data_IF_576247345167
#
_entry.id   IF_576247345167
#
_cell.length_a   1.000
_cell.length_b   1.000
_cell.length_c   1.000
_cell.angle_alpha   90.00
_cell.angle_beta   90.00
_cell.angle_gamma   90.00
#
_symmetry.space_group_name_H-M   'P 1'
#
loop_
_entity.id
_entity.type
_entity.pdbx_description
1 polymer ?
#
# COMPACT_ATOMS: atom_id res chain seq x y z
N UNK A 1 -32.64 -27.62 9.50
CA UNK A 1 -32.12 -26.55 10.36
C UNK A 1 -30.72 -26.82 10.37
N UNK A 2 -29.59 -27.95 10.30
CA UNK A 2 -28.23 -27.73 10.13
C UNK A 2 -27.87 -27.17 8.59
N UNK A 3 -28.23 -27.46 7.73
CA UNK A 3 -28.01 -27.00 6.44
C UNK A 3 -27.99 -25.39 6.31
N UNK A 4 -29.06 -24.46 7.28
CA UNK A 4 -29.47 -23.43 7.21
C UNK A 4 -28.33 -22.13 8.46
N UNK A 5 -28.34 -23.20 9.52
CA UNK A 5 -27.07 -22.46 10.28
C UNK A 5 -25.51 -23.30 9.90
N UNK A 6 -25.22 -24.04 9.18
CA UNK A 6 -23.62 -23.89 8.05
C UNK A 6 -23.95 -22.91 6.51
N UNK A 7 -24.74 -22.41 6.33
CA UNK A 7 -24.84 -21.74 5.14
C UNK A 7 -24.66 -19.80 6.22
N UNK A 8 -25.57 -19.74 7.53
CA UNK A 8 -25.50 -18.36 7.82
C UNK A 8 -23.81 -18.08 8.67
N UNK A 9 -23.57 -19.36 9.00
CA UNK A 9 -22.20 -19.27 9.55
C UNK A 9 -20.71 -19.30 8.58
N UNK A 10 -21.50 -19.43 7.32
CA UNK A 10 -20.40 -19.21 6.63
C UNK A 10 -20.23 -17.67 5.88
N UNK A 11 -21.77 -17.25 5.84
CA UNK A 11 -21.59 -16.25 5.16
C UNK A 11 -20.67 -14.87 6.31
N UNK A 12 -21.27 -15.08 7.70
CA UNK A 12 -20.57 -14.36 8.60
C UNK A 12 -19.47 -14.67 8.66
N UNK A 13 -18.62 -15.62 8.36
CA UNK A 13 -17.24 -15.52 7.90
C UNK A 13 -16.76 -15.25 7.08
N UNK A 14 -17.51 -14.80 5.79
CA UNK A 14 -16.90 -13.68 4.79
C UNK A 14 -17.20 -12.22 5.21
N UNK A 15 -17.95 -11.85 5.91
CA UNK A 15 -18.26 -10.43 6.03
C UNK A 15 -16.54 -9.93 7.16
N UNK A 16 -15.87 -10.89 7.38
CA UNK A 16 -14.59 -10.54 7.90
C UNK A 16 -13.14 -9.91 7.60
N UNK A 17 -13.26 -10.46 6.26
CA UNK A 17 -12.59 -9.98 5.79
C UNK A 17 -12.13 -8.74 5.20
N UNK A 18 -11.05 -8.22 5.27
CA UNK A 18 -10.82 -6.42 5.61
C UNK A 18 -9.71 -6.90 4.53
N UNK A 19 -9.75 -6.74 2.84
CA UNK A 19 -8.05 -6.51 2.70
C UNK A 19 -7.89 -4.93 2.64
N UNK A 20 -6.84 -4.28 3.31
CA UNK A 20 -6.28 -3.12 3.14
C UNK A 20 -5.88 -2.94 1.79
N UNK A 21 -6.65 -1.65 1.49
CA UNK A 21 -7.00 -1.02 0.10
C UNK A 21 -6.72 0.28 0.18
N UNK A 22 -5.89 0.66 -1.57
CA UNK A 22 -6.46 2.71 -1.73
C UNK A 22 -7.89 2.62 -1.62
N UNK A 23 -8.26 4.06 -1.00
CA UNK A 23 -9.34 4.34 -0.73
C UNK A 23 -9.88 5.70 -0.97
N UNK A 24 -10.84 6.23 -1.29
CA UNK A 24 -11.14 7.78 -1.86
C UNK A 24 -12.29 7.60 -0.99
N UNK A 25 -11.70 8.81 0.12
CA UNK A 25 -13.35 8.91 1.14
C UNK A 25 -14.29 10.08 0.67
N UNK A 26 -13.66 11.00 -0.04
CA UNK A 26 -13.95 12.39 -0.34
C UNK A 26 -14.62 12.17 -2.16
N UNK A 27 -16.15 12.71 -2.01
CA UNK A 27 -16.45 12.28 -3.80
C UNK A 27 -16.35 13.09 -4.73
N UNK A 28 -15.47 14.33 -4.39
CA UNK A 28 -14.94 15.14 -5.46
C UNK A 28 -13.79 14.71 -6.00
N UNK A 29 -13.19 13.35 -5.36
CA UNK A 29 -11.56 13.02 -5.40
C UNK A 29 -12.04 11.77 -6.40
N UNK A 30 -11.00 11.82 -7.22
CA UNK A 30 -11.36 10.50 -8.55
C UNK A 30 -9.83 10.65 -8.91
N UNK A 31 -9.36 9.24 -9.31
CA UNK A 31 -8.80 8.85 -10.42
C UNK A 31 -7.33 8.47 -9.44
N UNK A 32 -7.19 7.81 -8.30
CA UNK A 32 -6.55 7.78 -7.16
C UNK A 32 -5.64 6.57 -7.51
N UNK A 33 -4.10 7.38 -8.02
CA UNK A 33 -3.20 6.30 -8.31
C UNK A 33 -1.93 6.20 -7.73
N UNK A 34 -1.79 4.87 -7.17
CA UNK A 34 -0.35 4.54 -6.18
C UNK A 34 0.75 4.10 -6.87
N UNK A 35 1.59 4.55 -7.42
CA UNK A 35 2.75 4.16 -8.70
C UNK A 35 3.86 4.11 -8.42
N UNK A 36 5.05 2.90 -8.28
CA UNK A 36 6.34 2.90 -8.09
C UNK A 36 6.86 2.48 -9.06
N UNK A 37 7.77 3.27 -8.40
CA UNK A 37 8.86 3.63 -10.00
C UNK A 37 8.72 3.86 -11.19
N UNK A 38 7.44 4.72 -11.81
CA UNK A 38 7.19 5.27 -12.70
C UNK A 38 5.81 3.96 -13.49
N UNK A 39 5.87 2.84 -12.76
CA UNK A 39 5.52 1.50 -13.47
C UNK A 39 3.91 1.23 -13.09
N UNK A 40 3.21 1.55 -13.73
CA UNK A 40 1.53 1.29 -12.92
C UNK A 40 1.42 -0.20 -12.97
N UNK A 41 2.51 -1.07 -13.57
CA UNK A 41 1.89 -2.72 -12.80
C UNK A 41 2.87 -2.98 -11.90
N UNK A 42 3.37 -2.67 -11.76
CA UNK A 42 4.20 -2.78 -9.79
C UNK A 42 3.52 -2.62 -8.73
N UNK A 43 3.09 -3.99 -8.14
CA UNK A 43 2.54 -3.37 -7.08
C UNK A 43 3.27 -2.13 -5.76
N UNK A 44 2.17 -1.73 -5.07
CA UNK A 44 2.72 -0.59 -4.20
C UNK A 44 3.97 -1.56 -3.30
N UNK A 45 5.10 -1.80 -3.30
CA UNK A 45 6.05 -2.28 -2.80
C UNK A 45 7.32 -1.44 -3.06
N UNK A 46 7.64 -1.15 -2.22
CA UNK A 46 9.26 -0.57 -2.47
C UNK A 46 10.31 -1.41 -2.00
N UNK A 47 11.68 -0.89 -2.24
CA UNK A 47 12.88 -1.69 -1.32
C UNK A 47 13.60 -0.34 -0.30
N UNK A 48 13.90 -0.40 0.43
CA UNK A 48 14.54 0.40 2.02
C UNK A 48 15.57 0.35 0.73
N UNK A 49 16.26 2.20 0.79
CA UNK A 49 17.60 2.42 0.33
C UNK A 49 18.04 2.02 -1.04
N UNK A 50 17.05 1.57 -1.83
CA UNK A 50 16.98 0.92 -3.22
C UNK A 50 16.84 2.28 -4.22
N UNK A 51 16.86 3.83 -3.87
CA UNK A 51 15.84 4.46 -4.50
C UNK A 51 15.00 4.41 -5.36
N UNK A 52 14.22 3.63 -4.86
CA UNK A 52 12.78 3.66 -5.45
C UNK A 52 11.87 5.18 -4.59
N UNK A 53 10.87 5.34 -5.47
CA UNK A 53 10.05 6.21 -5.52
C UNK A 53 8.60 5.19 -5.34
N UNK A 54 7.77 6.39 -4.64
CA UNK A 54 6.30 6.08 -4.62
C UNK A 54 5.34 7.57 -5.16
N UNK A 55 4.63 7.35 -6.47
CA UNK A 55 4.05 8.57 -6.97
C UNK A 55 2.43 8.14 -6.74
N UNK A 56 1.93 9.01 -6.25
CA UNK A 56 -0.01 9.13 -5.21
C UNK A 56 -0.17 10.31 -5.80
N UNK A 57 -0.62 9.87 -7.09
CA UNK A 57 -1.59 10.81 -8.05
C UNK A 57 -3.38 10.53 -7.63
N UNK A 58 -3.83 12.00 -7.75
CA UNK A 58 -5.53 11.80 -7.56
C UNK A 58 -6.18 12.67 -8.25
N UNK A 59 -7.17 13.03 -8.60
CA UNK A 59 -7.85 14.18 -9.08
C UNK A 59 -9.28 14.48 -8.38
N UNK A 60 -9.10 16.27 -8.42
CA UNK A 60 -10.06 16.68 -8.25
C UNK A 60 -10.94 17.37 -9.35
N UNK A 61 -12.50 17.06 -9.07
CA UNK A 61 -13.39 17.56 -10.01
C UNK A 61 -13.79 19.40 -9.65
N UNK A 62 -12.31 20.03 -9.52
CA UNK A 62 -12.55 21.60 -9.51
C UNK A 62 -11.53 22.27 -10.69
N UNK A 63 -10.95 23.15 -10.91
CA UNK A 63 -10.46 24.36 -11.64
C UNK A 63 -9.56 25.28 -10.73
N UNK A 64 -9.89 25.14 -9.47
CA UNK A 64 -9.32 25.45 -8.54
C UNK A 64 -8.09 25.24 -7.46
N UNK A 65 -7.35 25.42 -6.83
CA UNK A 65 -6.47 25.00 -6.12
C UNK A 65 -7.17 24.71 -4.89
N UNK A 66 -6.99 23.92 -4.32
CA UNK A 66 -7.25 23.18 -2.79
C UNK A 66 -6.36 22.94 -1.92
N UNK A 67 -6.15 23.34 -0.79
CA UNK A 67 -4.71 23.05 0.42
C UNK A 67 -4.70 21.28 0.48
N UNK A 68 -4.20 20.40 0.52
CA UNK A 68 -4.00 19.13 0.72
C UNK A 68 -2.62 19.28 1.43
N UNK A 69 -3.05 18.58 2.44
CA UNK A 69 -1.69 18.03 3.92
C UNK A 69 -1.65 16.67 3.38
N UNK A 70 -0.56 15.75 4.01
CA UNK A 70 -0.56 14.16 3.82
C UNK A 70 0.19 14.00 5.38
N UNK A 71 -0.39 12.79 5.61
CA UNK A 71 0.14 11.97 7.07
C UNK A 71 0.73 10.53 6.49
N UNK A 72 2.18 10.09 6.65
CA UNK A 72 2.26 8.97 6.71
C UNK A 72 2.59 8.22 8.12
N UNK A 73 1.65 7.29 8.10
CA UNK A 73 1.75 6.24 9.60
C UNK A 73 2.22 4.59 8.84
N UNK A 74 3.33 4.20 10.02
CA UNK A 74 3.23 2.87 9.70
C UNK A 74 2.45 2.27 10.64
N UNK A 75 2.35 1.22 9.95
CA UNK A 75 1.34 0.22 10.27
C UNK A 75 2.08 -1.54 10.56
N UNK A 76 1.34 -2.39 11.68
CA UNK A 76 1.59 -3.81 11.51
C UNK A 76 1.49 -4.56 10.18
N UNK A 77 1.50 -5.65 10.43
CA UNK A 77 1.10 -6.95 9.57
C UNK A 77 -0.15 -6.54 8.99
N UNK A 78 -1.31 -6.53 10.16
CA UNK A 78 -2.59 -6.41 9.59
C UNK A 78 -3.44 -4.98 9.57
N UNK A 79 -2.15 -4.16 9.53
CA UNK A 79 -2.63 -2.97 8.86
C UNK A 79 -3.10 -1.59 9.93
N UNK A 80 -3.33 -2.67 11.37
CA UNK A 80 -3.34 -1.71 12.43
C UNK A 80 -2.05 -0.28 12.54
N UNK A 81 -2.81 0.89 13.07
CA UNK A 81 -1.29 1.85 13.44
C UNK A 81 -0.41 1.03 14.17
N UNK A 82 1.17 0.93 13.88
CA UNK A 82 2.33 0.59 15.14
C UNK A 82 2.09 1.78 16.23
N UNK A 83 1.52 1.15 17.56
CA UNK A 83 1.77 1.93 18.25
C UNK A 83 3.31 2.11 19.66
N UNK A 84 3.87 1.01 19.34
CA UNK A 84 5.05 0.63 19.69
C UNK A 84 6.13 1.57 19.48
N UNK A 85 5.88 2.12 18.19
CA UNK A 85 7.30 3.37 17.95
C UNK A 85 6.51 4.57 17.28
N UNK A 86 8.05 5.41 17.61
CA UNK A 86 7.81 6.50 17.33
C UNK A 86 7.86 7.17 15.92
N UNK A 87 7.02 8.21 15.19
CA UNK A 87 7.46 8.95 14.67
C UNK A 87 8.29 9.01 13.71
N UNK A 88 9.96 9.49 14.64
CA UNK A 88 10.89 9.63 14.41
C UNK A 88 11.69 8.10 14.43
N UNK A 89 11.05 6.98 14.61
CA UNK A 89 11.87 5.46 14.26
C UNK A 89 11.33 5.04 12.98
N UNK A 90 10.35 5.52 12.19
CA UNK A 90 10.27 5.30 10.93
C UNK A 90 10.56 6.07 9.70
N UNK A 91 10.38 7.22 10.16
CA UNK A 91 10.22 8.48 9.32
C UNK A 91 11.42 9.82 9.58
N UNK A 92 12.18 10.06 8.98
CA UNK A 92 12.92 11.55 9.04
C UNK A 92 11.56 12.36 8.06
N UNK A 93 11.48 13.82 8.83
CA UNK A 93 10.95 14.85 8.65
C UNK A 93 9.66 14.78 9.27
N UNK A 94 8.44 15.70 8.98
CA UNK A 94 7.28 15.54 9.95
C UNK A 94 5.95 14.95 8.55
N UNK A 95 4.79 14.94 9.44
CA UNK A 95 3.63 14.83 9.17
C UNK A 95 3.10 15.77 8.99
N UNK A 96 2.02 16.22 8.32
CA UNK A 96 1.33 17.56 7.87
C UNK A 96 2.03 18.44 6.76
N UNK A 97 2.62 17.93 6.17
CA UNK A 97 3.48 18.81 4.63
C UNK A 97 2.73 18.86 3.88
N UNK A 98 2.49 19.98 2.76
CA UNK A 98 1.37 20.54 1.80
C UNK A 98 1.90 19.45 0.71
N UNK A 99 0.89 18.87 -0.20
CA UNK A 99 0.97 18.89 -1.69
C UNK A 99 0.95 20.67 -2.30
N UNK A 100 2.29 20.23 -2.88
CA UNK A 100 2.38 21.73 -3.37
C UNK A 100 2.87 21.57 -4.74
N UNK A 101 2.65 19.84 -5.61
CA UNK A 101 2.99 19.47 -6.87
C UNK A 101 1.37 19.46 -7.09
N UNK A 102 0.83 20.34 -8.21
CA UNK A 102 -0.95 20.94 -8.89
C UNK A 102 -0.58 21.17 -9.93
N UNK A 103 -1.17 20.46 -11.28
CA UNK A 103 -1.72 20.71 -12.49
C UNK A 103 -3.00 20.81 -12.64
N UNK A 104 -3.22 22.05 -13.39
CA UNK A 104 -5.02 22.07 -13.59
C UNK A 104 -4.97 21.77 -15.21
N UNK A 105 -6.59 20.80 -15.16
CA UNK A 105 -6.57 20.80 -16.48
C UNK A 105 -6.80 21.58 -17.51
N UNK A 106 -6.33 20.69 -19.41
CA UNK A 106 -6.84 22.12 -20.04
C UNK A 106 -6.92 21.66 -21.31
N UNK A 107 -7.76 22.13 -21.60
CA UNK A 107 -8.76 21.26 -23.15
C UNK A 107 -9.33 20.40 -22.77
N UNK A 108 -9.98 20.34 -21.86
CA UNK A 108 -10.67 19.05 -21.83
C UNK A 108 -12.44 19.15 -21.32
N UNK A 109 -13.23 18.24 -21.33
CA UNK A 109 -14.33 18.37 -21.43
C UNK A 109 -15.24 18.59 -19.56
N UNK A 110 -14.25 17.76 -19.11
CA UNK A 110 -14.74 18.24 -17.07
C UNK A 110 -13.51 18.97 -16.86
N UNK A 111 -13.24 19.92 -16.53
CA UNK A 111 -12.58 20.82 -15.20
C UNK A 111 -12.34 19.80 -14.48
N UNK A 112 -10.68 20.06 -14.14
CA UNK A 112 -10.09 19.40 -12.61
C UNK A 112 -8.81 19.85 -12.70
N UNK A 113 -8.60 19.49 -11.39
CA UNK A 113 -6.70 19.59 -10.97
C UNK A 113 -6.67 18.08 -10.42
N UNK A 114 -5.09 18.19 -11.01
CA UNK A 114 -4.30 17.09 -10.61
C UNK A 114 -3.44 17.38 -9.69
N UNK A 115 -3.77 16.17 -8.74
CA UNK A 115 -2.36 16.41 -7.89
C UNK A 115 -1.64 14.96 -7.45
N UNK A 116 -0.26 15.54 -7.28
CA UNK A 116 1.19 14.40 -7.38
C UNK A 116 1.99 14.78 -6.15
N UNK A 117 1.90 13.59 -5.36
CA UNK A 117 2.76 13.62 -4.36
C UNK A 117 3.85 12.68 -4.46
N UNK A 118 4.81 12.32 -4.29
CA UNK A 118 6.53 11.79 -4.41
C UNK A 118 7.03 11.39 -2.98
N UNK A 119 6.81 10.11 -2.86
CA UNK A 119 8.02 9.61 -1.49
C UNK A 119 9.27 8.58 -1.51
N UNK A 120 10.14 8.75 -1.64
CA UNK A 120 10.75 10.27 -0.93
C UNK A 120 10.92 11.27 -1.53
N UNK A 121 10.18 12.49 -0.80
CA UNK A 121 10.63 13.84 -0.88
C UNK A 121 11.75 14.66 -0.74
N UNK A 122 11.87 15.69 -0.46
CA UNK A 122 12.76 16.67 0.34
C UNK A 122 12.27 16.90 1.95
N UNK A 123 11.08 16.72 2.27
CA UNK A 123 10.13 16.76 3.77
C UNK A 123 10.27 15.51 4.35
N UNK A 124 10.16 14.54 3.57
CA UNK A 124 9.65 12.75 4.11
C UNK A 124 10.72 12.07 3.10
N UNK A 125 11.14 11.21 4.77
CA UNK A 125 12.10 9.78 4.19
C UNK A 125 11.74 8.51 4.61
N UNK A 126 11.24 7.76 4.27
CA UNK A 126 11.35 6.78 5.07
C UNK A 126 12.74 5.68 5.62
N UNK A 127 12.83 5.32 6.69
CA UNK A 127 13.89 4.72 7.34
C UNK A 127 13.73 3.31 8.22
N UNK A 128 12.28 2.85 7.92
CA UNK A 128 12.18 1.69 8.42
C UNK A 128 11.44 1.03 7.80
N UNK A 129 11.30 -0.83 7.01
CA UNK A 129 10.71 -1.76 6.93
C UNK A 129 9.77 -2.02 7.33
N UNK A 130 8.14 -1.88 6.51
CA UNK A 130 7.01 -2.30 6.98
C UNK A 130 5.56 -1.84 6.09
N UNK A 131 4.57 -1.62 6.90
CA UNK A 131 3.27 -1.44 5.77
C UNK A 131 3.58 -0.12 6.58
N UNK A 132 2.76 0.48 5.31
CA UNK A 132 2.53 1.92 5.59
C UNK A 132 0.88 2.75 4.64
N UNK A 133 0.55 3.62 5.63
CA UNK A 133 -0.59 4.12 5.30
C UNK A 133 -0.55 5.79 5.23
N UNK A 134 -0.31 6.20 4.18
CA UNK A 134 -0.83 7.55 3.91
C UNK A 134 -2.10 7.69 3.68
N UNK A 135 -1.95 9.24 4.46
CA UNK A 135 -3.36 9.67 4.41
C UNK A 135 -3.80 11.02 4.23
N UNK A 136 -4.50 11.15 2.91
CA UNK A 136 -4.41 12.88 2.29
C UNK A 136 -5.28 13.49 3.32
N UNK A 137 -5.64 14.55 3.63
CA UNK A 137 -6.62 16.03 4.52
C UNK A 137 -6.67 16.97 3.58
N UNK A 138 -7.54 17.30 3.56
CA UNK A 138 -8.34 18.16 3.23
C UNK A 138 -8.19 19.90 4.43
N UNK A 139 -7.32 20.55 3.92
CA UNK A 139 -6.92 21.26 4.92
C UNK A 139 -7.12 23.07 5.29
N UNK A 140 -8.31 23.27 4.44
CA UNK A 140 -8.98 24.41 4.34
C UNK A 140 -10.20 24.78 5.50
N UNK A 141 -10.45 23.72 6.27
CA UNK A 141 -11.25 24.21 7.37
C UNK A 141 -10.71 24.52 8.93
N UNK A 142 -11.65 24.40 10.07
CA UNK A 142 -11.04 24.57 10.70
C UNK A 142 -10.21 23.29 11.68
N UNK A 143 -10.28 21.91 11.06
CA UNK A 143 -10.01 20.82 11.13
C UNK A 143 -9.34 20.03 9.78
N UNK A 144 -8.19 19.39 9.77
CA UNK A 144 -8.21 18.93 8.21
C UNK A 144 -8.79 17.73 8.36
N UNK A 145 -9.64 17.34 7.28
CA UNK A 145 -10.53 16.19 7.30
C UNK A 145 -9.68 15.24 6.32
N UNK A 146 -9.88 14.20 6.45
CA UNK A 146 -9.14 13.00 5.44
C UNK A 146 -9.94 12.88 4.42
N UNK A 147 -9.83 12.37 3.40
CA UNK A 147 -9.81 12.77 1.87
C UNK A 147 -9.52 11.17 1.11
N UNK A 148 -8.59 10.90 0.89
CA UNK A 148 -8.26 9.28 0.85
C UNK A 148 -7.39 8.57 1.72
N UNK A 149 -6.90 7.78 1.33
CA UNK A 149 -5.45 6.76 1.93
C UNK A 149 -5.09 6.19 1.02
N UNK A 150 -3.83 5.67 1.00
CA UNK A 150 -2.69 4.70 -0.16
C UNK A 150 -2.05 3.92 0.66
N UNK A 151 -2.31 2.85 0.59
CA UNK A 151 -1.46 2.09 1.25
C UNK A 151 -0.37 1.46 0.65
N UNK A 152 1.04 0.84 0.98
CA UNK A 152 2.26 0.59 0.39
C UNK A 152 3.36 -0.08 0.97
N UNK A 153 4.14 -0.65 1.22
CA UNK A 153 4.81 -1.67 1.75
C UNK A 153 6.87 -1.30 1.54
N UNK A 154 7.13 -1.25 2.20
CA UNK A 154 8.76 -0.98 2.19
C UNK A 154 9.80 -2.08 3.03
N UNK A 155 10.45 -2.84 1.63
CA UNK A 155 10.90 -4.18 2.59
C UNK A 155 12.17 -3.94 2.04
N UNK A 156 13.11 -5.10 3.18
CA UNK A 156 14.44 -4.70 2.67
C UNK A 156 14.92 -6.46 1.97
N UNK A 157 15.21 -6.21 1.47
CA UNK A 157 15.70 -7.29 -0.11
C UNK A 157 16.91 -8.32 0.90
N UNK A 158 16.45 -8.67 1.85
CA UNK A 158 17.19 -9.93 2.48
C UNK A 158 17.40 -11.06 2.09
N UNK A 159 16.32 -11.62 1.64
CA UNK A 159 15.65 -13.09 1.29
C UNK A 159 15.55 -13.11 -0.26
N UNK A 160 16.22 -14.23 -0.75
CA UNK A 160 15.50 -14.12 -2.31
C UNK A 160 14.33 -15.39 -2.57
N UNK A 161 13.73 -15.55 -3.17
CA UNK A 161 12.31 -16.46 -3.27
C UNK A 161 12.81 -16.79 -4.92
N UNK A 162 12.96 -17.96 -5.10
CA UNK A 162 12.94 -18.54 -6.39
C UNK A 162 11.76 -19.60 -6.48
N UNK A 163 10.84 -19.34 -7.37
CA UNK A 163 9.52 -20.58 -7.64
C UNK A 163 9.17 -20.87 -8.84
N UNK A 164 8.74 -22.72 -9.08
CA UNK A 164 8.82 -22.99 -10.10
C UNK A 164 7.00 -23.70 -9.82
N UNK A 165 6.32 -23.47 -11.16
CA UNK A 165 4.90 -24.19 -10.80
C UNK A 165 5.37 -25.22 -11.98
N UNK A 166 4.59 -26.54 -11.54
CA UNK A 166 4.12 -27.53 -12.44
C UNK A 166 3.12 -28.31 -12.11
N UNK A 167 2.40 -28.64 -13.55
CA UNK A 167 1.59 -29.72 -13.35
C UNK A 167 1.77 -31.29 -13.39
N UNK A 168 3.25 -31.62 -13.12
CA UNK A 168 4.08 -32.80 -13.32
C UNK A 168 4.36 -32.51 -11.66
N UNK A 169 3.47 -33.92 -10.59
CA UNK A 169 3.20 -33.21 -9.42
C UNK A 169 3.85 -34.97 -8.76
N UNK A 170 4.24 -34.87 -7.38
CA UNK A 170 4.71 -36.39 -6.87
C UNK A 170 3.37 -37.38 -6.92
N UNK A 171 2.09 -36.90 -7.18
CA UNK A 171 0.97 -37.20 -6.80
C UNK A 171 0.21 -37.65 -8.77
N UNK A 172 0.22 -36.96 -9.03
CA UNK A 172 -0.04 -36.77 -10.69
C UNK A 172 0.60 -36.21 -11.66
N UNK A 173 0.33 -37.11 -12.59
CA UNK A 173 0.33 -35.88 -14.22
C UNK A 173 -0.33 -35.07 -15.30
N UNK A 174 -0.16 -33.93 -14.96
CA UNK A 174 -1.16 -33.24 -15.87
C UNK A 174 -2.69 -33.23 -15.45
N UNK A 175 -2.62 -33.67 -14.41
CA UNK A 175 -4.07 -33.67 -14.07
C UNK A 175 -5.22 -32.79 -13.73
N UNK A 176 -5.51 -33.32 -11.61
CA UNK A 176 -6.28 -32.48 -11.00
C UNK A 176 -5.32 -31.88 -10.34
N UNK A 177 -3.64 -31.67 -9.80
CA UNK A 177 -3.11 -30.65 -9.10
C UNK A 177 -1.51 -30.42 -9.54
N UNK A 178 -1.33 -29.36 -9.08
CA UNK A 178 -0.50 -28.47 -9.25
C UNK A 178 0.98 -28.95 -7.99
N UNK A 179 1.89 -28.62 -8.35
CA UNK A 179 3.17 -28.55 -7.31
C UNK A 179 4.11 -27.37 -8.02
N UNK A 180 4.11 -26.47 -6.27
CA UNK A 180 5.42 -25.34 -6.40
C UNK A 180 5.99 -25.77 -5.84
N UNK A 181 7.19 -25.48 -6.31
CA UNK A 181 8.69 -26.13 -5.80
C UNK A 181 9.61 -24.46 -5.35
N UNK A 182 9.75 -24.34 -4.19
CA UNK A 182 10.56 -22.90 -4.08
C UNK A 182 12.00 -23.02 -3.47
N UNK A 183 12.67 -22.44 -3.62
CA UNK A 183 14.16 -22.49 -2.80
C UNK A 183 13.98 -20.48 -2.42
N UNK A 184 14.69 -20.90 -1.15
CA UNK A 184 14.83 -19.78 -0.46
C UNK A 184 16.63 -19.44 0.02
N UNK A 185 17.01 -18.74 -0.91
CA UNK A 185 18.56 -18.13 -0.92
C UNK A 185 17.99 -16.32 0.55
N UNK A 186 18.82 -16.93 1.69
CA UNK A 186 18.54 -15.83 2.31
C UNK A 186 20.21 -15.43 2.74
N UNK A 187 21.30 -15.36 2.11
CA UNK A 187 22.24 -14.55 1.39
C UNK A 187 22.84 -14.88 3.40
N UNK A 188 22.93 -13.50 4.01
CA UNK A 188 23.64 -13.40 5.15
C UNK A 188 22.99 -13.47 6.39
N UNK A 189 21.40 -13.64 6.03
CA UNK A 189 20.15 -13.62 7.11
C UNK A 189 20.74 -14.69 7.77
N UNK A 190 20.77 -15.14 9.52
CA UNK A 190 20.82 -16.39 10.04
C UNK A 190 19.10 -16.38 10.33
N UNK A 191 18.87 -18.07 9.76
CA UNK A 191 17.35 -18.21 9.40
C UNK A 191 17.64 -19.56 10.83
N UNK A 192 17.06 -19.36 11.63
CA UNK A 192 16.78 -20.40 12.45
C UNK A 192 15.89 -21.49 12.26
N UNK A 193 16.35 -22.85 11.95
CA UNK A 193 15.01 -23.84 11.20
C UNK A 193 14.74 -23.99 12.09
N UNK A 194 13.68 -23.84 12.84
CA UNK A 194 12.96 -25.35 13.87
C UNK A 194 12.20 -26.32 12.86
N UNK A 195 12.68 -27.67 13.31
CA UNK A 195 12.10 -28.91 12.64
C UNK A 195 11.50 -29.28 13.62
N UNK A 196 9.98 -28.87 13.62
CA UNK A 196 9.21 -30.14 14.62
C UNK A 196 8.52 -31.39 13.91
N UNK A 197 9.86 -32.40 14.58
CA UNK A 197 9.10 -33.57 13.44
C UNK A 197 7.75 -34.52 14.74
#
# INVERSE_FOLDING_TARGET
MKKITVLLSLLCCASAITAQRHEILDRQLHTLQVVVNDDPLLPPIMNLGGGNHLEIGFDEFSHEYHRYIYKVEHCNADWSPSTEIFESDYMNGFNGEPIEDYEKSFNTTVLYTHYSLRIPNENISLKLSGNYKLTVYNDEGDEPVPVLTACFSLVEPGVGIGATVSTNTDIDFNKSHQQVDFSVNYGLVKVLSLIHI
#
